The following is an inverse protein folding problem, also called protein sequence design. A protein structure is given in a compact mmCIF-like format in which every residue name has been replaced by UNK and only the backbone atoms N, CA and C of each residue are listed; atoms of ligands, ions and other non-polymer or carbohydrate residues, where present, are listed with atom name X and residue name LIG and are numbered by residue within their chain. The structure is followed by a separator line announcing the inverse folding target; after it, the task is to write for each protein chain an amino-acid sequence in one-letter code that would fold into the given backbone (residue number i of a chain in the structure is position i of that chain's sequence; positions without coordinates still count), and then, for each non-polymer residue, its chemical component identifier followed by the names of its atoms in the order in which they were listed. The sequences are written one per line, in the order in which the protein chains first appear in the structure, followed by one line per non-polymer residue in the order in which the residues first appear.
data_IF_451365256964
#
_entry.id   IF_451365256964
#
_cell.length_a   1.000
_cell.length_b   1.000
_cell.length_c   1.000
_cell.angle_alpha   90.00
_cell.angle_beta   90.00
_cell.angle_gamma   90.00
#
_symmetry.space_group_name_H-M   'P 1'
#
loop_
_entity.id
_entity.type
_entity.pdbx_description
1 polymer ?
#
# COMPACT_ATOMS: atom_id res chain seq x y z
N UNK A 1 0.83 -7.30 9.07
CA UNK A 1 2.04 -8.58 8.76
C UNK A 1 2.60 -8.68 10.57
N UNK A 2 2.97 -9.88 11.34
CA UNK A 2 3.68 -10.15 12.08
C UNK A 2 4.87 -10.69 11.43
N UNK A 3 6.26 -9.85 12.24
CA UNK A 3 7.37 -10.28 12.63
C UNK A 3 8.56 -10.72 13.47
N UNK A 4 8.78 -11.80 13.32
CA UNK A 4 9.97 -12.21 14.09
C UNK A 4 11.19 -12.14 13.65
N UNK A 5 12.19 -11.38 14.35
CA UNK A 5 13.60 -11.23 13.98
C UNK A 5 13.85 -10.79 12.69
N UNK A 6 12.61 -9.45 12.33
CA UNK A 6 12.19 -8.65 11.10
C UNK A 6 12.23 -9.05 9.69
N UNK A 7 11.77 -10.80 9.82
CA UNK A 7 11.38 -11.53 8.93
C UNK A 7 10.05 -11.60 9.49
N UNK A 8 8.81 -12.07 8.33
CA UNK A 8 7.20 -12.82 8.37
C UNK A 8 7.77 -13.74 8.93
N UNK A 9 6.59 -14.48 10.56
CA UNK A 9 6.14 -15.44 10.71
C UNK A 9 5.95 -15.92 9.98
N UNK A 10 6.73 -17.43 9.15
CA UNK A 10 5.95 -18.38 8.48
C UNK A 10 4.71 -19.05 9.22
N UNK A 11 3.59 -19.40 9.03
CA UNK A 11 2.84 -20.15 9.59
C UNK A 11 3.24 -21.99 8.91
N UNK A 12 2.97 -22.64 9.95
CA UNK A 12 3.20 -24.26 9.51
C UNK A 12 1.80 -24.61 8.86
N UNK A 13 2.17 -25.45 7.81
CA UNK A 13 1.14 -26.50 6.33
C UNK A 13 0.41 -26.99 7.72
N UNK A 14 -1.18 -27.14 6.97
CA UNK A 14 -2.06 -28.10 7.80
C UNK A 14 -1.60 -29.02 7.34
N UNK A 15 -1.74 -30.08 8.55
CA UNK A 15 -1.51 -31.94 8.51
C UNK A 15 -2.34 -32.52 7.52
N UNK A 16 -1.41 -33.11 6.52
CA UNK A 16 -2.01 -34.17 5.57
C UNK A 16 -3.10 -35.44 6.34
N UNK A 17 -4.14 -35.18 5.51
CA UNK A 17 -5.37 -36.07 5.55
C UNK A 17 -5.72 -35.98 6.93
N UNK A 18 -6.83 -35.28 8.04
CA UNK A 18 -7.18 -35.48 8.68
C UNK A 18 -8.74 -35.48 8.60
N UNK A 19 -9.31 -37.09 8.84
CA UNK A 19 -10.32 -37.31 8.98
C UNK A 19 -11.45 -36.49 9.80
N UNK A 20 -12.65 -36.66 9.59
CA UNK A 20 -13.62 -35.79 10.11
C UNK A 20 -13.83 -35.73 11.27
N UNK A 21 -13.31 -37.04 11.85
CA UNK A 21 -13.96 -36.98 13.45
C UNK A 21 -12.56 -37.40 14.06
N UNK A 22 -11.27 -36.84 13.61
CA UNK A 22 -10.24 -36.99 14.47
C UNK A 22 -10.43 -35.52 15.70
N UNK A 23 -9.88 -35.06 16.80
CA UNK A 23 -10.05 -34.03 17.71
C UNK A 23 -8.48 -33.82 17.30
N UNK A 24 -8.43 -32.29 16.84
CA UNK A 24 -6.98 -31.33 16.23
C UNK A 24 -7.65 -30.46 17.13
N UNK A 25 -6.49 -30.12 17.59
CA UNK A 25 -5.54 -28.06 18.55
C UNK A 25 -5.52 -27.49 17.23
N UNK A 26 -6.09 -26.39 17.42
CA UNK A 26 -6.55 -25.21 16.72
C UNK A 26 -5.77 -24.17 17.54
N UNK A 27 -4.77 -23.15 16.74
CA UNK A 27 -4.27 -21.96 17.45
C UNK A 27 -5.03 -20.96 16.84
N UNK A 28 -5.16 -19.87 18.10
CA UNK A 28 -5.78 -19.00 18.37
C UNK A 28 -5.10 -17.86 16.92
N UNK A 29 -6.10 -17.34 16.23
CA UNK A 29 -5.65 -15.87 15.06
C UNK A 29 -4.53 -16.75 13.93
N UNK A 30 -3.64 -17.58 14.14
CA UNK A 30 -2.77 -18.25 13.25
C UNK A 30 -3.84 -19.39 12.22
N UNK A 31 -4.85 -19.46 13.03
CA UNK A 31 -5.42 -20.95 12.37
C UNK A 31 -4.82 -22.21 12.16
N UNK A 32 -3.82 -22.64 12.82
CA UNK A 32 -2.60 -23.79 12.69
C UNK A 32 -3.26 -24.57 13.31
N UNK A 33 -3.67 -25.28 12.37
CA UNK A 33 -4.13 -26.70 13.15
C UNK A 33 -2.71 -28.15 13.40
N UNK A 34 -3.13 -28.45 14.37
CA UNK A 34 -2.40 -29.85 15.30
C UNK A 34 -3.34 -31.10 15.60
N UNK A 35 -2.25 -32.40 15.30
CA UNK A 35 -3.28 -33.52 15.53
C UNK A 35 -2.44 -33.79 16.92
N UNK A 36 -1.54 -32.98 17.69
CA UNK A 36 -0.81 -33.57 18.91
C UNK A 36 -0.23 -32.03 19.54
N UNK A 37 -0.55 -32.50 20.96
CA UNK A 37 -1.03 -31.58 22.16
C UNK A 37 0.79 -31.16 22.30
N UNK A 38 1.80 -32.14 22.43
CA UNK A 38 2.98 -31.33 22.27
C UNK A 38 3.55 -30.31 21.53
N UNK A 39 3.02 -30.34 20.34
CA UNK A 39 3.33 -29.78 19.20
C UNK A 39 3.01 -28.34 19.08
N UNK A 40 1.61 -28.23 19.74
CA UNK A 40 0.48 -27.22 19.74
C UNK A 40 0.89 -26.80 21.03
N UNK A 41 1.46 -27.47 22.17
CA UNK A 41 2.01 -26.34 23.27
C UNK A 41 3.05 -25.66 23.38
N UNK A 42 4.25 -26.62 22.15
CA UNK A 42 5.28 -25.71 21.57
C UNK A 42 5.17 -24.44 20.97
N UNK A 43 4.38 -24.32 20.19
CA UNK A 43 3.90 -23.38 19.32
C UNK A 43 3.19 -22.55 20.15
N UNK A 44 2.60 -22.87 21.09
CA UNK A 44 2.05 -21.50 21.79
C UNK A 44 2.84 -20.89 22.47
N UNK A 45 3.87 -22.07 22.94
CA UNK A 45 4.85 -20.84 23.79
C UNK A 45 5.75 -20.08 22.73
N UNK A 46 6.21 -20.22 21.58
CA UNK A 46 6.88 -19.84 20.91
C UNK A 46 6.19 -18.71 20.50
N UNK A 47 4.36 -18.50 20.52
CA UNK A 47 3.65 -17.37 20.41
C UNK A 47 3.50 -16.31 21.69
N UNK A 48 3.84 -16.87 22.44
CA UNK A 48 3.84 -16.23 23.62
C UNK A 48 4.92 -15.77 24.42
N UNK A 49 6.34 -15.70 23.60
CA UNK A 49 7.04 -14.85 23.64
C UNK A 49 7.19 -13.56 23.12
N UNK A 50 7.47 -12.40 24.13
CA UNK A 50 7.92 -11.33 23.55
C UNK A 50 8.82 -10.72 22.90
N UNK A 51 8.77 -11.66 21.46
CA UNK A 51 10.04 -11.43 21.03
C UNK A 51 9.58 -10.63 18.98
N UNK A 52 8.15 -10.69 19.26
CA UNK A 52 7.02 -10.12 17.79
C UNK A 52 7.39 -9.15 17.57
N UNK A 53 7.06 -8.27 16.29
CA UNK A 53 6.83 -7.38 16.02
C UNK A 53 5.83 -6.75 15.09
N UNK A 54 5.12 -5.63 14.90
CA UNK A 54 4.17 -5.45 14.19
C UNK A 54 4.85 -4.87 12.62
N UNK A 55 4.64 -4.78 11.78
CA UNK A 55 5.04 -4.78 10.63
C UNK A 55 4.98 -3.02 10.25
N UNK A 56 3.21 -2.95 10.59
CA UNK A 56 2.65 -1.74 10.02
C UNK A 56 3.56 -0.79 10.83
N UNK A 57 3.22 -0.79 12.45
CA UNK A 57 3.70 0.32 13.19
C UNK A 57 5.02 0.16 14.02
N UNK A 58 5.38 -0.95 13.60
CA UNK A 58 6.68 -0.76 14.28
C UNK A 58 6.76 -1.13 15.71
N UNK A 59 6.00 -1.67 16.39
CA UNK A 59 5.51 -1.81 17.66
C UNK A 59 6.56 -3.15 17.87
N UNK A 60 7.78 -3.23 18.95
CA UNK A 60 8.19 -4.26 19.37
C UNK A 60 7.97 -5.18 20.53
N UNK A 61 8.33 -6.07 20.97
CA UNK A 61 8.41 -6.69 22.31
C UNK A 61 6.81 -7.05 22.35
N UNK A 62 6.04 -7.54 21.30
CA UNK A 62 5.00 -7.94 21.45
C UNK A 62 5.09 -9.74 21.57
N UNK A 63 3.66 -10.38 22.17
CA UNK A 63 3.60 -11.45 21.93
C UNK A 63 2.71 -11.89 20.15
N UNK A 64 2.82 -12.95 19.61
CA UNK A 64 2.43 -13.36 18.40
C UNK A 64 0.73 -12.42 18.09
N UNK A 65 0.44 -12.89 19.30
CA UNK A 65 -1.27 -12.44 19.24
C UNK A 65 -1.71 -11.06 19.32
N UNK A 66 -0.60 -10.15 20.67
CA UNK A 66 -0.79 -9.06 20.42
C UNK A 66 -0.51 -8.45 19.04
N UNK A 67 0.89 -8.78 18.87
CA UNK A 67 1.28 -8.00 17.72
C UNK A 67 -0.13 -8.35 16.45
N UNK A 68 -0.74 -9.65 15.96
CA UNK A 68 -1.81 -9.65 14.91
C UNK A 68 -2.84 -8.47 15.92
N UNK A 69 -3.05 -8.62 16.61
CA UNK A 69 -4.47 -7.12 17.37
C UNK A 69 -3.57 -5.83 17.18
N UNK A 70 -2.66 -5.67 17.63
CA UNK A 70 -1.96 -4.70 17.00
C UNK A 70 -1.87 -4.06 15.21
N UNK A 71 -1.90 -5.30 14.54
CA UNK A 71 -2.42 -4.83 13.20
C UNK A 71 -3.31 -4.77 12.91
N UNK A 72 -4.17 -5.71 13.24
CA UNK A 72 -5.70 -5.26 12.90
C UNK A 72 -6.51 -3.93 13.25
N UNK A 73 -6.00 -3.27 14.54
CA UNK A 73 -6.40 -2.10 15.33
C UNK A 73 -5.37 -1.14 14.63
N UNK A 74 -4.40 -1.39 13.97
CA UNK A 74 -3.19 -0.13 13.64
C UNK A 74 -3.95 0.64 12.74
N UNK A 75 -4.99 0.76 11.84
CA UNK A 75 -5.60 1.28 10.45
C UNK A 75 -6.57 2.10 11.43
N UNK A 76 -7.17 1.68 12.47
CA UNK A 76 -8.60 2.73 12.75
C UNK A 76 -8.09 3.99 14.00
N UNK A 77 -6.97 2.84 14.84
CA UNK A 77 -7.07 3.40 16.13
C UNK A 77 -6.22 5.13 16.00
N UNK A 78 -5.01 4.71 15.13
CA UNK A 78 -4.54 5.86 14.44
C UNK A 78 -5.17 7.46 13.91
N UNK A 79 -6.35 6.59 13.24
CA UNK A 79 -6.97 8.38 12.62
C UNK A 79 -8.07 8.30 13.82
N UNK A 80 -7.97 7.79 15.03
CA UNK A 80 -8.80 8.06 16.08
C UNK A 80 -7.62 9.16 17.57
N UNK A 81 -6.95 8.57 17.31
CA UNK A 81 -5.73 9.60 18.43
C UNK A 81 -5.47 11.05 17.91
N UNK A 82 -4.91 10.63 16.42
CA UNK A 82 -4.51 12.03 16.26
C UNK A 82 -5.66 13.06 15.73
N UNK A 83 -4.92 14.30 16.42
CA UNK A 83 -5.87 15.15 16.40
C UNK A 83 -6.54 16.07 15.17
N UNK A 84 -7.55 16.08 14.90
CA UNK A 84 -8.43 15.97 14.06
C UNK A 84 -7.79 17.99 13.13
N UNK A 85 -7.68 18.76 14.52
CA UNK A 85 -7.32 20.37 14.35
C UNK A 85 -5.81 19.94 13.11
N UNK A 86 -4.73 19.25 13.33
CA UNK A 86 -3.83 19.06 12.42
C UNK A 86 -3.79 18.34 11.31
N UNK A 87 -4.66 17.42 11.34
CA UNK A 87 -4.61 16.70 9.65
C UNK A 87 -4.82 17.79 8.32
N UNK A 88 -5.49 18.45 8.57
CA UNK A 88 -5.30 19.44 7.25
C UNK A 88 -4.43 20.24 6.76
N UNK A 89 -3.58 20.96 8.01
CA UNK A 89 -2.90 21.57 7.99
C UNK A 89 -1.39 20.64 7.72
N UNK A 90 -1.28 19.53 8.54
CA UNK A 90 -0.20 18.61 7.75
C UNK A 90 -0.52 18.08 6.58
N UNK A 91 -1.20 17.39 5.99
CA UNK A 91 -1.41 16.74 4.99
C UNK A 91 -1.29 18.13 3.82
N UNK A 92 -1.26 19.33 3.65
CA UNK A 92 -1.17 21.10 3.11
C UNK A 92 0.13 20.80 3.02
N UNK A 93 0.98 20.56 4.29
CA UNK A 93 2.44 20.80 3.98
C UNK A 93 3.38 19.45 3.65
N UNK A 94 2.99 18.27 3.81
CA UNK A 94 3.35 17.21 3.47
C UNK A 94 3.21 16.67 1.70
N UNK A 95 2.01 17.41 1.30
CA UNK A 95 1.57 17.77 -0.39
C UNK A 95 2.66 18.09 -1.23
N UNK A 96 3.20 17.37 -1.79
CA UNK A 96 4.38 17.55 -2.68
C UNK A 96 5.74 18.03 -2.57
N UNK A 97 5.83 17.55 -1.01
CA UNK A 97 7.40 17.60 -0.03
C UNK A 97 8.02 16.58 -1.31
N UNK A 98 9.45 17.04 -1.31
CA UNK A 98 10.74 16.90 -1.97
C UNK A 98 11.48 15.70 -0.73
N UNK A 99 11.05 16.07 0.62
CA UNK A 99 11.81 15.10 1.30
C UNK A 99 11.82 13.50 0.89
N UNK A 100 12.85 12.70 0.79
CA UNK A 100 12.84 11.12 0.60
C UNK A 100 12.21 10.55 1.61
N UNK A 101 12.67 10.47 2.42
CA UNK A 101 12.82 9.56 4.13
C UNK A 101 11.77 10.21 4.55
N UNK A 102 10.54 8.78 5.40
CA UNK A 102 9.27 9.07 6.28
C UNK A 102 9.78 10.19 7.32
N UNK A 103 11.48 8.75 7.99
CA UNK A 103 11.91 9.97 9.04
C UNK A 103 12.25 10.73 9.41
N UNK A 104 12.64 11.53 8.20
CA UNK A 104 13.29 12.92 8.01
C UNK A 104 12.31 13.76 7.59
N UNK A 105 10.81 13.57 6.97
CA UNK A 105 9.89 13.88 6.89
C UNK A 105 9.06 14.16 7.88
N UNK A 106 8.98 13.56 8.82
CA UNK A 106 8.44 13.26 9.90
C UNK A 106 9.16 14.54 11.01
N UNK A 107 10.37 14.55 11.24
CA UNK A 107 11.49 15.72 12.00
C UNK A 107 11.26 16.81 11.63
N UNK A 108 11.13 16.80 10.17
CA UNK A 108 10.62 18.30 9.25
C UNK A 108 9.85 19.05 9.83
N UNK A 109 8.08 18.27 9.83
CA UNK A 109 7.27 18.63 9.91
C UNK A 109 7.31 18.64 11.47
N UNK A 110 7.08 17.51 12.45
CA UNK A 110 7.22 17.66 14.03
C UNK A 110 8.40 18.88 14.39
N UNK A 111 9.28 19.56 13.95
CA UNK A 111 9.78 20.98 14.62
C UNK A 111 8.98 21.81 13.50
N UNK A 112 8.61 21.61 12.50
CA UNK A 112 7.79 23.35 11.93
C UNK A 112 6.26 23.51 13.01
N UNK A 113 5.93 22.42 12.94
CA UNK A 113 4.42 22.30 13.71
C UNK A 113 4.75 22.80 15.73
N UNK A 114 5.96 22.23 15.83
CA UNK A 114 5.81 22.78 17.36
C UNK A 114 5.38 23.84 17.99
N UNK A 115 5.61 25.15 17.48
CA UNK A 115 5.18 26.11 18.10
C UNK A 115 3.92 26.59 17.35
N UNK A 116 3.26 26.01 16.34
CA UNK A 116 2.30 26.40 15.12
C UNK A 116 1.06 25.75 15.69
N UNK A 117 -0.28 26.42 16.42
CA UNK A 117 -0.99 25.90 16.83
C UNK A 117 -2.29 26.46 15.69
N UNK A 118 -3.56 25.59 15.78
CA UNK A 118 -4.23 25.39 14.88
C UNK A 118 -5.72 25.43 15.52
N UNK A 119 -6.64 26.27 14.87
CA UNK A 119 -8.41 26.52 15.66
C UNK A 119 -8.61 24.98 16.01
N UNK A 120 -9.32 24.41 17.09
CA UNK A 120 -10.65 23.49 17.42
C UNK A 120 -8.84 22.22 17.93
N UNK A 121 -7.22 23.02 18.41
CA UNK A 121 -6.57 22.12 18.79
C UNK A 121 -6.85 22.09 20.48
N UNK A 122 -6.41 21.57 21.14
CA UNK A 122 -6.61 21.25 22.29
C UNK A 122 -4.96 21.52 22.84
N UNK A 123 -5.21 22.83 23.86
CA UNK A 123 -3.78 23.21 24.58
C UNK A 123 -3.66 23.41 26.05
N UNK A 124 -2.16 23.21 26.02
CA UNK A 124 -2.48 23.58 27.75
C UNK A 124 -1.89 25.12 27.71
N UNK A 125 -2.24 25.88 28.72
CA UNK A 125 -2.41 27.27 28.66
C UNK A 125 -1.42 27.64 30.26
N UNK A 126 -0.61 28.45 30.02
CA UNK A 126 0.20 28.71 30.91
C UNK A 126 0.40 30.56 31.19
N UNK A 127 -0.53 31.13 32.20
CA UNK A 127 -0.36 32.56 32.70
C UNK A 127 0.34 32.45 33.09
N UNK A 128 0.90 34.13 32.94
CA UNK A 128 2.06 34.78 33.80
C UNK A 128 2.39 34.78 35.34
N UNK A 129 0.68 34.66 36.22
CA UNK A 129 0.55 34.17 37.27
C UNK A 129 1.18 32.81 37.70
N UNK A 130 1.23 32.19 37.07
CA UNK A 130 1.68 30.86 37.12
C UNK A 130 0.69 29.82 36.98
N UNK A 131 -0.50 30.37 37.04
CA UNK A 131 -1.66 29.59 36.75
C UNK A 131 -1.87 28.35 34.91
N UNK A 132 -2.19 27.67 35.22
CA UNK A 132 -2.03 26.35 34.53
C UNK A 132 -3.50 26.13 33.94
N UNK A 133 -3.93 25.97 32.81
CA UNK A 133 -5.45 25.58 32.07
C UNK A 133 -5.15 25.19 31.10
N UNK A 134 -6.10 24.34 30.85
CA UNK A 134 -6.59 23.29 29.48
C UNK A 134 -7.33 24.32 29.04
N UNK A 135 -7.24 24.10 27.54
CA UNK A 135 -8.23 25.15 26.87
C UNK A 135 -8.27 24.73 25.55
N UNK A 136 -9.03 25.35 24.39
CA UNK A 136 -9.03 24.85 22.89
C UNK A 136 -8.70 26.17 22.00
N UNK A 137 -8.14 26.25 21.02
CA UNK A 137 -8.11 27.11 20.13
C UNK A 137 -9.12 27.29 19.45
N UNK A 138 -9.51 28.84 19.24
CA UNK A 138 -10.61 28.77 18.70
C UNK A 138 -10.14 29.78 17.48
N UNK A 139 -9.63 30.52 17.44
CA UNK A 139 -8.91 31.27 16.23
C UNK A 139 -7.44 31.62 16.46
N UNK A 140 -6.80 31.68 15.11
CA UNK A 140 -5.26 32.34 14.66
C UNK A 140 -5.14 33.13 14.30
N UNK A 141 -4.59 33.97 14.50
CA UNK A 141 -4.44 35.10 13.53
C UNK A 141 -2.47 35.27 12.85
N UNK A 142 -2.37 35.28 12.33
CA UNK A 142 -0.75 35.60 11.74
C UNK A 142 -0.79 36.79 11.45
N UNK A 143 0.68 37.70 11.90
CA UNK A 143 0.96 38.69 11.58
C UNK A 143 2.07 38.90 10.37
N UNK A 144 2.20 39.45 9.74
CA UNK A 144 3.81 39.48 8.59
C UNK A 144 4.72 40.34 9.78
N UNK A 145 5.88 40.10 8.95
CA UNK A 145 6.90 40.87 9.28
C UNK A 145 6.55 42.46 8.80
N UNK A 146 6.77 43.29 9.36
CA UNK A 146 7.09 44.94 8.75
C UNK A 146 8.63 45.07 8.80
N UNK A 147 8.75 45.98 8.08
CA UNK A 147 10.33 46.16 7.13
C UNK A 147 10.35 48.13 7.91
N UNK A 148 11.07 48.48 7.96
CA UNK A 148 11.22 49.82 7.63
C UNK A 148 11.66 50.41 6.23
N UNK A 149 11.42 51.64 5.56
CA UNK A 149 11.75 51.75 4.37
C UNK A 149 13.04 51.30 4.31
N UNK A 150 13.68 51.34 5.20
CA UNK A 150 15.75 51.02 4.77
C UNK A 150 15.97 49.79 4.97
N UNK A 151 14.91 48.68 4.67
CA UNK A 151 14.70 47.16 4.92
C UNK A 151 15.49 46.66 6.22
N UNK A 152 15.35 47.13 6.98
CA UNK A 152 15.62 46.70 8.51
C UNK A 152 14.20 46.14 8.80
N UNK A 153 14.19 45.05 10.05
CA UNK A 153 13.32 44.42 10.56
C UNK A 153 12.53 45.33 11.69
N UNK A 154 11.27 46.39 11.27
CA UNK A 154 10.54 46.84 12.11
C UNK A 154 9.54 46.08 13.65
N UNK A 155 9.30 45.00 12.77
CA UNK A 155 8.42 43.78 13.83
C UNK A 155 8.65 42.33 13.18
N UNK A 156 9.52 41.57 13.67
CA UNK A 156 9.44 40.05 13.39
C UNK A 156 7.98 39.60 12.82
N UNK A 157 7.32 38.65 11.99
CA UNK A 157 6.64 37.75 12.40
C UNK A 157 6.19 37.16 13.44
N UNK A 158 4.93 37.40 13.48
CA UNK A 158 4.31 36.78 15.15
C UNK A 158 2.84 36.19 14.61
N UNK A 159 2.09 35.15 15.97
CA UNK A 159 1.16 34.46 15.88
C UNK A 159 0.34 34.50 16.90
N UNK A 160 -1.14 35.24 17.11
CA UNK A 160 -1.91 35.33 18.06
C UNK A 160 -3.01 34.42 17.99
N UNK A 161 -3.21 34.00 19.48
CA UNK A 161 -4.15 32.89 19.50
C UNK A 161 -5.08 32.95 20.40
N UNK A 162 -6.34 32.98 20.14
CA UNK A 162 -8.36 33.02 20.39
C UNK A 162 -8.09 31.71 21.26
N UNK A 163 -7.82 31.94 22.55
CA UNK A 163 -7.97 30.24 23.34
C UNK A 163 -9.34 30.60 24.18
N UNK A 164 -9.93 29.90 24.04
CA UNK A 164 -11.17 29.69 25.23
C UNK A 164 -10.07 28.72 26.28
N UNK A 165 -11.02 28.98 27.72
CA UNK A 165 -10.34 28.11 28.75
C UNK A 165 -11.27 27.55 29.04
N UNK A 166 -10.29 25.94 29.45
CA UNK A 166 -11.98 24.87 30.07
C UNK A 166 -11.66 25.37 31.51
N UNK A 167 -12.15 26.70 32.02
CA UNK A 167 -12.20 27.27 33.30
C UNK A 167 -13.77 27.16 33.55
N UNK A 168 -14.58 27.51 34.93
CA UNK A 168 -16.02 27.31 35.10
C UNK A 168 -16.64 28.51 34.37
N UNK A 169 -15.81 29.65 33.87
CA UNK A 169 -16.43 30.71 32.98
C UNK A 169 -16.36 30.79 31.81
N UNK A 170 -15.58 30.37 31.09
CA UNK A 170 -15.88 29.84 29.50
C UNK A 170 -14.57 31.16 29.16
N UNK A 171 -13.95 31.55 30.01
CA UNK A 171 -13.41 32.78 29.27
C UNK A 171 -12.70 32.36 28.39
N UNK A 172 -12.31 33.84 27.58
CA UNK A 172 -11.26 33.75 26.43
C UNK A 172 -10.47 34.56 26.08
N UNK A 173 -9.24 33.81 26.14
CA UNK A 173 -7.68 35.03 26.28
C UNK A 173 -6.92 34.79 25.07
N UNK A 174 -6.12 36.13 24.89
CA UNK A 174 -5.52 36.08 23.55
C UNK A 174 -4.24 36.22 24.21
N UNK A 175 -3.53 35.41 23.75
CA UNK A 175 -2.52 34.81 23.71
C UNK A 175 -0.99 34.69 22.62
N UNK A 176 -0.18 34.79 23.40
CA UNK A 176 1.02 34.23 22.01
C UNK A 176 1.49 32.72 22.30
N UNK A 177 2.64 32.56 21.40
CA UNK A 177 3.24 30.94 21.24
C UNK A 177 3.89 30.45 22.78
N UNK A 178 3.95 31.73 23.44
CA UNK A 178 5.02 31.68 24.66
C UNK A 178 4.56 31.23 25.81
N UNK A 179 2.48 31.38 26.13
CA UNK A 179 1.69 30.98 26.77
C UNK A 179 0.98 29.51 26.58
N UNK A 180 1.41 29.04 25.56
CA UNK A 180 0.71 27.76 24.67
C UNK A 180 1.76 26.86 24.70
N UNK A 181 1.57 25.84 25.12
CA UNK A 181 2.22 24.18 25.28
C UNK A 181 1.13 23.29 24.29
N UNK A 182 1.86 22.11 23.42
CA UNK A 182 0.89 21.52 22.71
C UNK A 182 0.86 20.55 23.60
N UNK A 183 -0.50 19.27 24.02
CA UNK A 183 0.02 18.58 24.22
C UNK A 183 0.54 16.80 23.85
N UNK A 184 1.60 16.68 24.78
CA UNK A 184 2.91 15.97 24.34
C UNK A 184 2.45 14.22 24.16
N UNK A 185 1.11 14.02 24.72
CA UNK A 185 0.43 12.80 24.88
C UNK A 185 0.27 12.44 22.97
N UNK A 186 -0.33 13.30 22.78
CA UNK A 186 -1.15 13.22 21.71
C UNK A 186 -0.16 13.56 19.85
N UNK A 187 0.53 14.46 20.26
CA UNK A 187 1.85 15.22 19.25
C UNK A 187 2.68 14.89 19.04
N UNK A 188 3.20 13.38 19.02
CA UNK A 188 4.44 12.87 19.21
C UNK A 188 4.80 12.68 18.23
N UNK A 189 6.44 12.34 17.83
CA UNK A 189 6.68 11.69 16.01
C UNK A 189 6.27 10.01 15.99
N UNK A 190 5.97 9.66 17.11
CA UNK A 190 5.59 8.43 16.61
C UNK A 190 4.37 8.55 15.83
N UNK A 191 3.12 9.29 16.85
CA UNK A 191 1.66 9.43 16.14
C UNK A 191 2.04 9.86 14.61
N UNK A 192 2.82 10.80 14.45
CA UNK A 192 2.58 11.59 13.32
C UNK A 192 3.52 10.66 12.22
N UNK A 193 4.17 9.60 12.71
CA UNK A 193 4.60 9.22 11.51
C UNK A 193 3.74 7.89 11.34
N UNK A 194 3.03 7.16 12.25
CA UNK A 194 1.98 6.97 12.23
C UNK A 194 0.95 7.23 11.31
N UNK A 195 0.43 8.70 11.39
CA UNK A 195 -0.44 9.46 10.77
C UNK A 195 -0.18 9.28 8.88
N UNK A 196 1.13 9.70 8.83
CA UNK A 196 1.58 10.13 7.65
C UNK A 196 1.40 8.82 7.03
N UNK A 197 2.18 7.88 7.38
CA UNK A 197 2.09 6.19 6.76
C UNK A 197 0.62 5.98 6.08
N UNK A 198 -0.36 6.02 6.99
CA UNK A 198 -1.90 6.45 6.73
C UNK A 198 -2.50 7.11 5.65
N UNK A 199 -1.70 8.23 5.87
CA UNK A 199 -2.41 9.04 5.16
C UNK A 199 -1.65 9.61 3.67
N UNK A 200 -0.29 9.13 3.41
CA UNK A 200 0.08 9.84 2.24
C UNK A 200 0.47 8.21 1.37
N UNK A 201 1.01 8.63 0.43
CA UNK A 201 1.24 7.30 -0.56
C UNK A 201 2.83 8.01 -1.11
N UNK A 202 3.73 7.27 -2.22
CA UNK A 202 4.93 7.53 -2.57
C UNK A 202 4.70 6.97 -4.21
N UNK A 203 4.94 7.17 -5.49
CA UNK A 203 5.27 6.79 -6.07
C UNK A 203 6.28 5.75 -6.22
N UNK A 204 7.21 4.53 -7.14
CA UNK A 204 7.85 4.07 -6.85
C UNK A 204 9.14 4.55 -7.80
N UNK A 205 9.41 5.61 -8.70
CA UNK A 205 10.12 6.43 -9.08
C UNK A 205 11.33 7.26 -8.24
N UNK A 206 12.79 7.29 -8.05
CA UNK A 206 13.60 7.75 -7.53
C UNK A 206 13.30 9.40 -7.55
N UNK A 207 13.17 9.91 -6.37
CA UNK A 207 12.54 11.58 -6.67
C UNK A 207 10.97 11.67 -6.98
N UNK A 208 10.72 10.79 -6.41
CA UNK A 208 8.63 11.00 -6.75
C UNK A 208 8.87 11.66 -5.09
N UNK A 209 7.32 13.11 -5.43
CA UNK A 209 6.83 13.36 -4.38
C UNK A 209 6.20 12.72 -3.17
N UNK A 210 5.80 12.91 -2.27
CA UNK A 210 4.77 12.61 -1.60
C UNK A 210 3.36 13.44 -1.87
N UNK A 211 2.23 12.48 -1.70
CA UNK A 211 0.88 12.84 -2.27
C UNK A 211 0.08 11.76 -1.23
N UNK A 212 -0.31 12.95 -1.28
CA UNK A 212 -1.86 12.53 -0.21
C UNK A 212 -2.69 11.91 -0.41
N UNK A 213 -3.07 10.60 0.55
CA UNK A 213 -4.52 9.30 -0.80
C UNK A 213 -5.39 10.33 -1.19
N UNK A 214 -5.79 10.14 -2.23
CA UNK A 214 -6.96 10.39 -3.47
C UNK A 214 -8.05 10.58 -2.26
N UNK A 215 -8.36 9.57 -1.54
CA UNK A 215 -9.77 10.27 -0.07
C UNK A 215 -9.73 11.49 0.40
N UNK A 216 -8.52 11.09 1.12
CA UNK A 216 -7.83 12.41 2.36
C UNK A 216 -7.96 13.96 1.46
N UNK A 217 -7.34 13.66 0.54
CA UNK A 217 -7.28 14.94 -0.96
C UNK A 217 -8.24 15.51 -1.22
N UNK A 218 -9.66 14.49 -1.57
CA UNK A 218 -10.70 14.93 -1.78
C UNK A 218 -11.63 16.17 -0.58
N UNK A 219 -11.51 15.03 1.01
CA UNK A 219 -12.03 15.55 2.05
C UNK A 219 -11.23 16.68 2.16
N UNK A 220 -10.19 17.36 2.09
CA UNK A 220 -9.46 18.33 2.95
C UNK A 220 -9.29 19.17 1.76
N UNK A 221 -9.96 19.09 0.30
CA UNK A 221 -9.90 20.07 -0.61
C UNK A 221 -8.53 20.48 -0.87
N UNK A 222 -7.42 19.11 -1.18
CA UNK A 222 -6.09 19.27 -1.63
C UNK A 222 -5.79 19.45 -3.18
N UNK A 223 -5.04 20.03 -3.26
CA UNK A 223 -4.29 20.34 -5.35
C UNK A 223 -4.27 18.79 -5.37
N UNK A 224 -4.07 18.35 -6.25
CA UNK A 224 -4.21 16.46 -6.83
C UNK A 224 -3.04 17.26 -8.25
N UNK A 225 -3.54 17.94 -8.63
CA UNK A 225 -2.70 18.62 -9.82
C UNK A 225 -1.07 18.96 -9.08
N UNK A 226 0.09 17.99 -9.86
CA UNK A 226 1.11 18.47 -9.43
C UNK A 226 1.71 19.49 -9.91
N UNK A 227 2.87 20.47 -9.14
CA UNK A 227 2.84 21.70 -9.50
C UNK A 227 4.29 21.83 -10.65
N UNK A 228 3.63 22.70 -11.66
CA UNK A 228 4.85 22.50 -12.75
C UNK A 228 6.28 22.17 -12.86
N UNK A 229 6.65 22.79 -11.70
CA UNK A 229 8.30 23.24 -11.00
C UNK A 229 8.63 21.13 -11.11
N UNK A 230 7.37 20.70 -10.68
CA UNK A 230 7.93 18.93 -9.85
C UNK A 230 7.52 18.24 -11.18
N UNK A 231 6.55 18.77 -12.20
CA UNK A 231 6.27 18.19 -13.21
C UNK A 231 7.56 18.04 -14.39
N UNK A 232 7.73 18.74 -14.55
CA UNK A 232 8.93 19.41 -14.97
C UNK A 232 10.37 18.38 -14.53
N UNK A 233 10.44 18.39 -13.44
CA UNK A 233 11.55 16.84 -12.80
C UNK A 233 10.65 15.99 -12.87
N UNK A 234 9.99 15.53 -13.14
CA UNK A 234 9.13 14.43 -12.88
C UNK A 234 9.56 13.78 -14.71
N UNK A 235 9.75 14.64 -15.63
CA UNK A 235 9.91 14.56 -17.47
C UNK A 235 10.83 14.69 -17.57
N UNK A 236 12.23 14.68 -16.37
CA UNK A 236 13.93 14.70 -16.21
C UNK A 236 14.27 13.36 -15.91
N UNK A 237 13.30 12.93 -15.65
CA UNK A 237 13.99 11.54 -14.65
C UNK A 237 13.15 10.49 -15.35
N UNK A 238 14.72 9.48 -15.87
CA UNK A 238 14.22 8.18 -16.83
C UNK A 238 12.79 7.34 -16.41
N UNK A 239 11.93 6.76 -17.43
CA UNK A 239 10.94 6.74 -17.34
C UNK A 239 11.46 4.71 -16.75
N UNK A 240 10.85 4.03 -15.59
CA UNK A 240 11.14 2.56 -15.83
C UNK A 240 10.72 2.33 -16.69
N UNK A 241 11.49 1.62 -17.58
CA UNK A 241 11.29 0.56 -18.85
C UNK A 241 11.98 1.07 -20.18
N UNK A 242 12.81 2.27 -20.21
CA UNK A 242 13.33 2.18 -21.69
C UNK A 242 14.69 1.54 -21.08
N UNK A 243 15.49 0.68 -21.73
CA UNK A 243 16.73 0.47 -22.59
C UNK A 243 17.47 1.34 -22.44
N UNK A 244 18.60 2.07 -21.92
CA UNK A 244 19.76 2.72 -21.94
C UNK A 244 20.62 2.80 -23.15
N UNK A 245 20.46 3.51 -24.50
CA UNK A 245 21.71 3.42 -25.35
C UNK A 245 22.84 4.11 -24.51
N UNK A 246 23.88 3.44 -24.89
CA UNK A 246 25.08 4.19 -23.91
C UNK A 246 25.46 5.37 -25.02
N UNK A 247 25.15 6.74 -24.18
CA UNK A 247 25.45 7.88 -25.12
C UNK A 247 27.01 8.12 -24.90
N UNK A 248 27.80 7.67 -25.62
CA UNK A 248 29.53 7.97 -25.01
C UNK A 248 29.71 9.58 -25.32
N UNK A 249 29.83 9.97 -24.39
CA UNK A 249 30.24 11.52 -24.22
C UNK A 249 31.98 11.18 -23.89
N UNK A 250 32.81 11.37 -24.87
CA UNK A 250 34.03 11.07 -24.93
C UNK A 250 34.96 12.81 -24.32
N UNK A 251 35.50 12.66 -22.89
CA UNK A 251 36.09 13.38 -22.36
C UNK A 251 37.88 13.07 -22.32
N UNK A 252 38.60 13.21 -23.30
CA UNK A 252 39.87 12.86 -22.67
C UNK A 252 40.64 13.76 -22.15
N UNK A 253 41.37 13.34 -20.74
CA UNK A 253 42.39 13.80 -20.19
C UNK A 253 43.36 12.67 -19.88
N UNK A 254 44.37 12.66 -20.97
CA UNK A 254 45.81 11.94 -21.10
C UNK A 254 47.08 12.57 -19.99
N UNK A 255 47.13 11.94 -18.71
CA UNK A 255 48.29 11.70 -18.27
C UNK A 255 48.33 10.45 -17.47
N UNK A 256 49.68 9.68 -18.66
CA UNK A 256 50.64 9.17 -17.48
C UNK A 256 50.09 7.46 -16.72
N UNK A 257 50.49 6.63 -17.47
CA UNK A 257 51.29 5.49 -16.81
C UNK A 257 50.82 4.37 -16.74
N UNK A 258 50.91 3.25 -17.25
CA UNK A 258 50.83 1.64 -16.88
C UNK A 258 49.60 0.71 -17.00
N UNK A 259 49.88 0.13 -18.16
CA UNK A 259 48.82 -1.18 -18.75
C UNK A 259 48.26 -2.37 -17.81
N UNK A 260 46.66 -1.77 -18.34
CA UNK A 260 46.40 -3.10 -17.65
C UNK A 260 44.61 -3.05 -18.78
N UNK A 261 44.14 -4.49 -19.26
CA UNK A 261 43.94 -4.78 -20.65
C UNK A 261 42.34 -5.00 -19.81
N UNK A 262 41.02 -4.11 -21.02
CA UNK A 262 39.64 -4.41 -20.87
C UNK A 262 39.73 -4.89 -22.32
N UNK A 263 39.73 -5.75 -23.11
CA UNK A 263 39.02 -6.37 -24.75
C UNK A 263 37.67 -5.87 -24.48
N UNK A 264 37.42 -5.58 -25.86
CA UNK A 264 36.17 -5.04 -26.35
C UNK A 264 35.96 -5.50 -27.62
N UNK A 265 35.16 -6.73 -27.74
CA UNK A 265 34.35 -7.42 -29.33
C UNK A 265 34.39 -6.37 -30.30
N UNK A 266 34.83 -7.15 -31.33
CA UNK A 266 34.40 -6.52 -33.07
C UNK A 266 35.66 -7.05 -33.98
N UNK A 267 34.99 -8.07 -34.12
CA UNK A 267 35.77 -8.74 -35.73
C UNK A 267 34.64 -9.25 -36.15
N UNK A 268 33.65 -9.43 -36.82
CA UNK A 268 33.64 -9.60 -37.72
C UNK A 268 32.56 -9.28 -39.08
N UNK A 269 33.62 -9.28 -40.80
CA UNK A 269 33.14 -8.41 -41.88
C UNK A 269 31.62 -8.77 -42.23
N UNK A 270 31.32 -7.73 -43.16
CA UNK A 270 30.17 -7.22 -43.97
C UNK A 270 30.43 -8.20 -45.35
N UNK A 271 29.74 -8.68 -45.81
CA UNK A 271 29.26 -9.18 -47.57
C UNK A 271 28.42 -9.99 -48.07
N UNK A 272 27.77 -9.39 -48.38
CA UNK A 272 26.99 -10.20 -49.36
C UNK A 272 25.68 -10.61 -49.50
N UNK A 273 24.22 -10.04 -49.94
CA UNK A 273 23.54 -10.50 -50.64
C UNK A 273 22.51 -11.44 -50.05
N UNK A 274 20.67 -11.07 -50.56
CA UNK A 274 19.77 -11.33 -50.87
C UNK A 274 19.55 -13.01 -51.15
N UNK A 275 17.90 -12.59 -50.50
CA UNK A 275 16.82 -13.56 -51.03
C UNK A 275 16.49 -14.45 -50.20
N UNK A 276 15.34 -14.23 -49.19
CA UNK A 276 14.02 -14.98 -49.42
C UNK A 276 13.54 -16.53 -49.20
N UNK A 277 12.56 -16.61 -48.48
CA UNK A 277 11.99 -18.19 -48.23
C UNK A 277 12.45 -18.88 -47.43
N UNK A 278 11.22 -19.57 -46.51
CA UNK A 278 10.31 -20.44 -46.55
C UNK A 278 10.63 -21.50 -45.98
N UNK A 279 10.26 -22.67 -45.29
CA UNK A 279 10.43 -24.01 -44.54
C UNK A 279 10.67 -24.67 -45.90
N UNK A 280 10.52 -25.94 -44.98
CA UNK A 280 11.96 -27.19 -45.16
C UNK A 280 11.66 -28.63 -45.95
N UNK A 281 12.68 -29.22 -45.94
CA UNK A 281 12.44 -30.80 -45.09
C UNK A 281 13.17 -31.43 -44.91
N UNK A 282 13.30 -32.57 -43.48
CA UNK A 282 13.49 -33.89 -43.81
C UNK A 282 14.82 -34.59 -43.55
N UNK A 283 15.62 -35.34 -42.41
CA UNK A 283 15.74 -36.79 -42.66
C UNK A 283 17.41 -36.48 -42.60
N UNK A 284 17.83 -37.09 -41.83
CA UNK A 284 18.53 -38.52 -41.28
C UNK A 284 20.30 -38.19 -41.02
N UNK A 285 20.88 -38.39 -39.59
CA UNK A 285 21.40 -39.22 -39.62
C UNK A 285 22.34 -39.21 -38.24
N UNK A 286 22.35 -40.45 -37.88
CA UNK A 286 22.53 -40.49 -36.21
C UNK A 286 24.38 -39.84 -35.97
N UNK A 287 24.56 -39.77 -34.95
CA UNK A 287 25.96 -39.40 -33.86
C UNK A 287 25.30 -40.55 -32.34
N UNK A 288 26.55 -41.26 -32.13
CA UNK A 288 26.12 -41.93 -30.76
C UNK A 288 26.79 -41.15 -29.70
N UNK A 289 25.98 -41.30 -28.68
CA UNK A 289 26.67 -41.52 -27.11
C UNK A 289 26.33 -40.57 -26.46
N UNK A 290 25.24 -40.35 -25.92
CA UNK A 290 24.95 -39.47 -24.24
C UNK A 290 24.01 -40.28 -24.03
N UNK A 291 23.88 -41.46 -23.03
CA UNK A 291 23.38 -41.72 -22.45
C UNK A 291 22.39 -40.92 -20.84
N UNK A 292 21.22 -40.25 -21.42
CA UNK A 292 20.69 -39.44 -20.38
C UNK A 292 19.23 -40.07 -19.50
N UNK A 293 19.75 -39.76 -18.13
CA UNK A 293 18.58 -40.46 -17.26
C UNK A 293 17.51 -40.73 -17.54
N UNK A 294 16.15 -41.75 -17.57
CA UNK A 294 15.03 -41.64 -17.58
C UNK A 294 14.64 -40.80 -16.73
N UNK A 295 13.69 -39.62 -17.69
CA UNK A 295 12.57 -38.54 -17.17
C UNK A 295 11.12 -39.65 -17.15
N UNK A 296 10.25 -40.30 -15.82
CA UNK A 296 9.74 -40.39 -15.95
C UNK A 296 8.67 -39.78 -16.31
N UNK A 297 8.27 -39.99 -17.72
CA UNK A 297 7.00 -39.13 -18.25
C UNK A 297 5.79 -39.10 -17.72
N UNK A 298 5.14 -38.13 -16.97
CA UNK A 298 3.90 -38.06 -16.20
C UNK A 298 2.92 -38.48 -17.83
N UNK A 299 1.53 -39.29 -17.59
CA UNK A 299 0.66 -39.72 -18.34
C UNK A 299 0.27 -37.66 -19.46
N UNK A 300 0.79 -37.79 -20.22
CA UNK A 300 -0.11 -35.94 -21.10
C UNK A 300 -1.41 -36.34 -21.27
N UNK A 301 -2.20 -35.34 -20.81
CA UNK A 301 -3.41 -35.01 -20.95
C UNK A 301 -3.61 -35.17 -22.48
N UNK A 302 -4.88 -35.76 -22.67
CA UNK A 302 -5.12 -35.87 -24.45
C UNK A 302 -5.33 -34.12 -24.51
N UNK A 303 -4.91 -33.88 -25.99
CA UNK A 303 -5.18 -32.54 -26.12
C UNK A 303 -6.73 -32.14 -26.35
N UNK A 304 -7.06 -31.23 -26.16
CA UNK A 304 -8.67 -30.85 -26.20
C UNK A 304 -8.93 -30.57 -27.57
N UNK A 305 -10.11 -31.16 -27.83
CA UNK A 305 -10.49 -31.68 -29.52
C UNK A 305 -10.51 -30.37 -30.11
N UNK A 306 -10.20 -29.69 -31.34
CA UNK A 306 -9.96 -28.59 -31.79
C UNK A 306 -11.34 -28.07 -32.01
N UNK A 307 -11.90 -26.92 -31.46
CA UNK A 307 -13.54 -26.17 -31.33
C UNK A 307 -13.60 -25.33 -32.96
N UNK A 308 -13.90 -25.88 -33.85
CA UNK A 308 -14.49 -24.74 -34.95
C UNK A 308 -15.06 -23.51 -35.68
N UNK A 309 -14.95 -22.34 -35.40
CA UNK A 309 -15.88 -21.63 -35.20
C UNK A 309 -16.62 -21.07 -36.68
N UNK A 310 -17.95 -20.55 -36.34
CA UNK A 310 -18.76 -20.09 -35.50
C UNK A 310 -18.89 -21.28 -34.72
N UNK A 311 -19.52 -21.69 -33.61
CA UNK A 311 -20.33 -22.67 -33.04
C UNK A 311 -21.56 -22.00 -31.94
N UNK A 312 -22.60 -22.76 -31.73
CA UNK A 312 -23.36 -21.85 -30.82
C UNK A 312 -23.12 -22.43 -29.36
N UNK A 313 -23.45 -21.72 -28.56
CA UNK A 313 -23.77 -21.93 -27.20
C UNK A 313 -23.70 -23.59 -26.41
N UNK A 314 -25.25 -24.15 -26.96
CA UNK A 314 -25.24 -24.78 -26.80
C UNK A 314 -24.89 -26.28 -27.94
N UNK A 315 -23.37 -26.32 -28.95
CA UNK A 315 -23.12 -27.02 -29.30
C UNK A 315 -21.72 -27.50 -28.84
N UNK A 316 -21.25 -27.33 -27.65
CA UNK A 316 -20.56 -27.18 -26.65
C UNK A 316 -20.42 -28.45 -26.33
N UNK A 317 -19.38 -29.77 -26.54
CA UNK A 317 -19.93 -31.22 -25.41
C UNK A 317 -19.66 -31.10 -24.27
N UNK A 318 -20.73 -31.45 -23.49
CA UNK A 318 -20.56 -31.60 -21.69
C UNK A 318 -18.99 -32.03 -21.65
N UNK A 319 -18.17 -31.79 -20.55
CA UNK A 319 -17.26 -32.30 -20.33
C UNK A 319 -17.34 -33.67 -19.19
N UNK A 320 -17.04 -35.07 -19.94
CA UNK A 320 -17.27 -36.16 -19.43
C UNK A 320 -16.55 -36.79 -17.89
N UNK A 321 -15.65 -35.80 -17.74
CA UNK A 321 -15.24 -35.59 -16.20
C UNK A 321 -15.67 -34.69 -15.32
N UNK A 322 -16.51 -35.08 -14.50
CA UNK A 322 -17.26 -34.75 -13.58
C UNK A 322 -15.96 -33.39 -12.76
N UNK A 323 -16.44 -32.64 -13.05
CA UNK A 323 -15.43 -31.81 -12.06
C UNK A 323 -17.19 -31.32 -11.18
N UNK A 324 -17.32 -32.28 -10.34
CA UNK A 324 -18.29 -31.76 -9.26
C UNK A 324 -18.08 -30.49 -8.27
N UNK A 325 -19.09 -29.85 -8.90
CA UNK A 325 -19.62 -28.27 -8.76
C UNK A 325 -19.42 -28.48 -7.23
N UNK A 326 -18.51 -27.75 -6.29
CA UNK A 326 -18.56 -27.85 -4.99
C UNK A 326 -19.60 -27.12 -4.30
N UNK A 327 -20.47 -27.80 -3.41
CA UNK A 327 -21.45 -27.60 -2.32
C UNK A 327 -21.15 -25.79 -2.16
N UNK A 328 -22.65 -24.90 -3.29
CA UNK A 328 -22.17 -23.29 -2.56
C UNK A 328 -22.94 -23.54 -1.12
N UNK A 329 -21.69 -22.86 -0.23
CA UNK A 329 -22.33 -22.10 1.13
C UNK A 329 -22.92 -21.21 1.39
N UNK A 330 -24.57 -20.68 0.70
CA UNK A 330 -24.99 -19.50 0.48
C UNK A 330 -25.05 -18.92 2.20
N UNK A 331 -24.42 -17.86 2.48
CA UNK A 331 -24.46 -16.95 3.53
C UNK A 331 -26.03 -16.60 4.08
N UNK A 332 -26.39 -16.53 3.17
CA UNK A 332 -28.40 -16.38 3.21
C UNK A 332 -29.42 -17.50 2.47
N UNK A 333 -30.38 -17.85 3.55
CA UNK A 333 -31.31 -18.71 2.91
C UNK A 333 -32.22 -18.21 2.06
N UNK A 334 -32.07 -16.82 1.65
CA UNK A 334 -33.16 -16.42 0.87
C UNK A 334 -32.47 -16.81 -0.91
N UNK A 335 -32.92 -17.61 -1.62
CA UNK A 335 -33.12 -17.09 -2.59
C UNK A 335 -33.83 -16.31 -3.40
N UNK A 336 -32.84 -15.53 -4.17
CA UNK A 336 -34.05 -14.44 -4.96
C UNK A 336 -34.93 -14.69 -5.56
N UNK A 337 -35.43 -15.73 -5.59
CA UNK A 337 -36.80 -15.99 -6.59
C UNK A 337 -38.08 -15.36 -6.76
N UNK A 338 -38.00 -14.79 -5.59
CA UNK A 338 -39.08 -13.71 -5.69
C UNK A 338 -39.51 -12.58 -5.18
N UNK A 339 -38.86 -11.64 -5.66
CA UNK A 339 -38.57 -10.08 -5.33
C UNK A 339 -37.62 -9.22 -5.87
N UNK A 340 -38.19 -7.86 -6.14
CA UNK A 340 -37.06 -7.16 -6.82
C UNK A 340 -35.84 -7.36 -5.92
N UNK A 341 -34.94 -6.81 -6.17
CA UNK A 341 -33.36 -6.42 -5.52
C UNK A 341 -33.73 -5.63 -4.52
N UNK A 342 -33.15 -5.36 -3.35
CA UNK A 342 -33.55 -4.71 -2.12
C UNK A 342 -32.23 -3.82 -2.38
N UNK A 343 -32.46 -2.74 -1.91
CA UNK A 343 -31.94 -1.34 -2.36
C UNK A 343 -30.50 -1.71 -1.07
N UNK A 344 -30.59 -2.53 -0.17
CA UNK A 344 -29.38 -2.72 0.60
C UNK A 344 -28.18 -3.62 -0.09
N UNK A 345 -28.79 -4.24 -0.86
CA UNK A 345 -27.80 -5.05 -1.86
C UNK A 345 -27.40 -4.58 -3.26
N UNK A 346 -28.16 -3.41 -3.70
CA UNK A 346 -27.73 -2.72 -4.89
C UNK A 346 -26.23 -2.12 -4.96
N UNK A 347 -25.78 -1.78 -3.90
CA UNK A 347 -24.22 -1.30 -3.91
C UNK A 347 -23.72 -2.61 -4.17
N UNK A 348 -23.58 -3.21 -3.69
CA UNK A 348 -22.59 -4.72 -3.43
C UNK A 348 -22.45 -5.35 -4.34
N UNK A 349 -23.91 -5.15 -5.20
CA UNK A 349 -23.89 -6.15 -6.42
C UNK A 349 -23.23 -5.26 -7.69
N UNK A 350 -23.66 -4.01 -7.80
CA UNK A 350 -22.48 -3.48 -8.61
C UNK A 350 -21.35 -3.11 -9.01
N UNK A 351 -20.17 -3.13 -7.23
CA UNK A 351 -19.31 -3.41 -7.08
C UNK A 351 -19.01 -4.75 -7.87
N UNK A 352 -19.31 -5.72 -7.01
CA UNK A 352 -19.08 -7.35 -7.65
C UNK A 352 -19.12 -7.02 -9.24
N UNK A 353 -20.71 -6.61 -10.06
CA UNK A 353 -20.26 -6.42 -11.64
C UNK A 353 -19.24 -5.39 -11.90
N UNK A 354 -19.26 -4.29 -11.35
CA UNK A 354 -17.77 -3.46 -11.98
C UNK A 354 -16.85 -4.28 -11.97
N UNK A 355 -16.20 -4.62 -10.86
CA UNK A 355 -15.06 -5.86 -10.41
C UNK A 355 -14.96 -6.72 -11.85
N UNK A 356 -15.99 -7.30 -12.13
CA UNK A 356 -15.94 -8.50 -13.11
C UNK A 356 -15.86 -7.65 -14.33
N UNK A 357 -15.83 -6.48 -15.05
CA UNK A 357 -15.99 -6.02 -15.96
C UNK A 357 -14.48 -4.97 -15.91
N UNK A 358 -14.14 -4.80 -14.80
CA UNK A 358 -12.42 -4.04 -14.78
C UNK A 358 -11.41 -5.44 -15.23
N UNK A 359 -11.64 -6.55 -14.63
CA UNK A 359 -11.15 -7.85 -14.49
C UNK A 359 -11.06 -8.02 -15.64
N UNK A 360 -12.07 -7.81 -16.57
CA UNK A 360 -12.59 -8.60 -17.55
C UNK A 360 -11.29 -9.77 -18.23
N UNK A 361 -10.20 -8.96 -18.83
CA UNK A 361 -9.60 -9.66 -19.29
C UNK A 361 -8.65 -10.75 -18.89
N UNK A 362 -8.32 -10.60 -17.46
CA UNK A 362 -7.79 -11.49 -16.60
C UNK A 362 -8.56 -12.77 -15.74
N UNK A 363 -9.75 -12.65 -16.31
CA UNK A 363 -10.74 -13.79 -16.20
C UNK A 363 -11.15 -13.98 -16.93
N UNK A 364 -10.95 -13.18 -18.42
CA UNK A 364 -11.21 -14.44 -19.82
C UNK A 364 -12.83 -14.05 -19.94
N UNK A 365 -13.25 -12.78 -19.65
CA UNK A 365 -14.73 -13.02 -19.64
C UNK A 365 -15.12 -11.74 -20.72
N UNK A 366 -16.42 -11.63 -21.77
CA UNK A 366 -16.53 -10.41 -22.41
C UNK A 366 -17.11 -9.66 -21.36
N UNK A 367 -17.75 -8.19 -22.13
CA UNK A 367 -18.10 -6.92 -21.21
C UNK A 367 -19.48 -7.81 -21.10
N UNK A 368 -20.17 -7.47 -20.49
CA UNK A 368 -21.61 -7.40 -19.93
C UNK A 368 -22.02 -6.89 -19.31
N UNK A 369 -23.48 -6.56 -19.46
CA UNK A 369 -24.67 -5.71 -18.87
C UNK A 369 -24.60 -5.82 -17.28
N UNK A 370 -25.24 -5.19 -16.41
CA UNK A 370 -25.31 -5.39 -15.18
C UNK A 370 -26.89 -6.09 -14.78
N UNK A 371 -27.63 -5.97 -15.78
CA UNK A 371 -29.32 -6.52 -16.08
C UNK A 371 -28.76 -8.00 -16.55
N UNK A 372 -27.77 -7.94 -17.16
CA UNK A 372 -27.34 -9.82 -17.50
C UNK A 372 -26.34 -10.62 -16.32
N UNK A 373 -25.94 -9.75 -15.66
CA UNK A 373 -25.09 -10.37 -14.19
C UNK A 373 -26.04 -10.37 -13.62
N UNK A 374 -27.54 -9.90 -12.73
CA UNK A 374 -28.68 -10.06 -12.28
C UNK A 374 -29.52 -11.37 -12.62
N UNK A 375 -29.57 -11.35 -13.95
CA UNK A 375 -30.21 -12.53 -14.58
C UNK A 375 -28.98 -13.67 -14.24
N UNK A 376 -28.29 -13.87 -14.48
CA UNK A 376 -27.28 -15.10 -14.53
C UNK A 376 -26.94 -15.15 -12.66
N UNK A 377 -27.09 -14.75 -11.67
CA UNK A 377 -26.71 -14.90 -10.39
C UNK A 377 -28.48 -15.48 -9.84
N UNK A 378 -29.49 -15.30 -10.74
CA UNK A 378 -30.59 -16.45 -10.64
C UNK A 378 -30.87 -17.82 -10.74
N UNK A 379 -30.14 -18.17 -11.62
CA UNK A 379 -29.65 -19.02 -12.25
C UNK A 379 -29.12 -19.99 -11.18
N UNK A 380 -29.64 -21.57 -10.39
CA UNK A 380 -28.88 -22.22 -9.45
C UNK A 380 -28.80 -22.92 -10.42
N UNK A 381 -27.85 -23.81 -10.72
CA UNK A 381 -27.02 -25.10 -11.42
C UNK A 381 -27.95 -26.16 -10.62
#
# INVERSE_FOLDING_TARGET
MVLYKRKPVTMLPAPAKIDNNTEVWVMPKSGEVFTDYESYLSRFEFYNRKKFTDAVNGKSNLTFFAAVDSENNSSSDIDKIFPDALRDPILRKVQFSDISRIDELVSFVFEEFRSEFFPGEEVSVSLDNGDQFEGVIREKAKFPQLLNPDGSIQRAAFSRYFVKLNDERGEEALLDDKHIKRNRKLFTKQNLRSFLKSSIQRDMFTGAPWLVKEHLARQYRLPMEIPPHLAQRMQASPQPGMPRQPQGTSIFNKVNGRKGKNLTIGDFEQDGSLQGYTTPPLNGSKFPGYSAAAVKTEPQKPAPVPIKYPIEDLDVPARKNDLVRPQLKFITQQSPAEGEIRMEYVGPLLEIWNTLNVHSEVLILDAFTFDDFLEAIKFTS
#
